data_IF_105144767546
#
_entry.id   IF_105144767546
#
_cell.length_a   1.000
_cell.length_b   1.000
_cell.length_c   1.000
_cell.angle_alpha   90.00
_cell.angle_beta   90.00
_cell.angle_gamma   90.00
#
_symmetry.space_group_name_H-M   'P 1'
#
loop_
_entity.id
_entity.type
_entity.pdbx_description
1 polymer ?
#
# COMPACT_ATOMS: atom_id res chain seq x y z
N UNK A 1 -13.42 16.30 -9.57
CA UNK A 1 -12.14 16.08 -10.53
C UNK A 1 -10.98 17.52 -10.42
N UNK A 2 -9.90 17.65 -9.53
CA UNK A 2 -9.12 18.75 -9.77
C UNK A 2 -8.57 18.92 -10.94
N UNK A 3 -8.62 20.33 -11.71
CA UNK A 3 -8.18 20.72 -12.98
C UNK A 3 -6.52 19.95 -12.78
N UNK A 4 -5.69 19.66 -14.10
CA UNK A 4 -4.72 19.21 -14.30
C UNK A 4 -3.76 20.96 -13.76
N UNK A 5 -2.77 20.35 -12.62
CA UNK A 5 -2.02 21.37 -12.51
C UNK A 5 -1.46 21.71 -14.09
N UNK A 6 -0.96 23.11 -14.28
CA UNK A 6 -0.09 23.29 -15.66
C UNK A 6 1.23 22.65 -15.78
N UNK A 7 1.34 22.06 -16.63
CA UNK A 7 2.56 21.27 -16.96
C UNK A 7 3.48 21.88 -16.58
N UNK A 8 4.32 21.62 -15.51
CA UNK A 8 5.85 21.04 -15.06
C UNK A 8 6.20 21.19 -15.95
N UNK A 9 8.09 21.90 -16.45
CA UNK A 9 8.61 21.00 -17.41
C UNK A 9 9.48 20.61 -16.04
N UNK A 10 10.76 19.38 -16.62
CA UNK A 10 11.77 18.74 -15.68
C UNK A 10 12.13 19.62 -15.91
N UNK A 11 13.37 19.61 -14.66
CA UNK A 11 14.25 20.80 -14.38
C UNK A 11 15.72 19.28 -14.49
N UNK A 12 16.91 19.38 -15.34
CA UNK A 12 18.06 18.95 -15.10
C UNK A 12 19.53 19.62 -14.30
N UNK A 13 19.37 18.90 -13.52
CA UNK A 13 20.99 19.65 -12.61
C UNK A 13 22.22 18.98 -13.16
N UNK A 14 23.34 19.89 -13.88
CA UNK A 14 24.54 18.79 -14.74
C UNK A 14 25.37 19.07 -13.39
N UNK A 15 26.23 18.02 -12.49
CA UNK A 15 27.09 18.28 -11.74
C UNK A 15 28.65 17.56 -12.30
N UNK A 16 29.47 17.80 -13.15
CA UNK A 16 30.02 17.63 -13.97
C UNK A 16 31.53 16.85 -12.80
N UNK A 17 31.11 17.12 -11.74
CA UNK A 17 32.40 16.98 -10.82
C UNK A 17 31.76 15.95 -9.89
N UNK A 18 31.02 15.61 -10.40
CA UNK A 18 30.02 14.70 -9.22
C UNK A 18 30.05 14.82 -7.73
N UNK A 19 30.22 16.45 -7.01
CA UNK A 19 30.56 16.91 -6.20
C UNK A 19 29.51 16.73 -4.98
N UNK A 20 29.79 15.63 -4.17
CA UNK A 20 29.59 15.44 -2.60
C UNK A 20 28.29 16.43 -2.27
N UNK A 21 28.70 17.71 -2.67
CA UNK A 21 28.06 19.36 -2.09
C UNK A 21 26.23 18.74 -3.15
N UNK A 22 26.01 18.65 -3.68
CA UNK A 22 25.00 18.36 -4.72
C UNK A 22 23.89 17.22 -4.06
N UNK A 23 24.38 16.18 -4.19
CA UNK A 23 23.95 15.33 -3.34
C UNK A 23 23.57 15.36 -1.45
N UNK A 24 24.36 16.24 -1.47
CA UNK A 24 24.01 16.49 0.32
C UNK A 24 23.07 17.34 0.63
N UNK A 25 23.19 17.99 0.03
CA UNK A 25 21.47 19.33 -0.98
C UNK A 25 20.59 18.60 -1.14
N UNK A 26 20.35 17.74 -2.05
CA UNK A 26 19.03 16.97 -2.46
C UNK A 26 19.03 15.89 -1.26
N UNK A 27 19.74 15.16 -0.63
CA UNK A 27 19.42 14.86 0.82
C UNK A 27 19.00 15.68 2.18
N UNK A 28 19.62 16.49 2.16
CA UNK A 28 18.79 16.80 3.51
C UNK A 28 17.42 18.19 2.90
N UNK A 29 17.26 18.06 1.46
CA UNK A 29 15.84 19.19 1.24
C UNK A 29 14.51 17.98 1.58
N UNK A 30 15.26 16.73 1.06
CA UNK A 30 14.11 15.36 1.53
C UNK A 30 13.21 15.44 2.64
N UNK A 31 12.31 15.59 3.08
CA UNK A 31 11.04 16.04 3.90
C UNK A 31 9.96 15.37 3.21
N UNK A 32 9.27 14.34 3.34
CA UNK A 32 7.92 13.58 2.87
C UNK A 32 7.29 14.43 3.24
N UNK A 33 7.29 14.17 4.67
CA UNK A 33 5.66 15.13 5.25
C UNK A 33 5.69 17.20 4.79
N UNK A 34 6.89 17.24 4.43
CA UNK A 34 6.47 19.06 3.38
C UNK A 34 6.52 18.30 1.82
N UNK A 35 6.04 17.81 1.23
CA UNK A 35 6.00 17.30 -0.30
C UNK A 35 6.82 17.27 -1.19
N UNK A 36 8.25 17.06 -0.42
CA UNK A 36 9.47 16.56 -0.98
C UNK A 36 10.23 15.38 -0.54
N UNK A 37 10.38 14.78 -1.56
CA UNK A 37 11.06 13.41 -1.65
C UNK A 37 12.11 13.76 -2.60
N UNK A 38 13.54 13.32 -2.27
CA UNK A 38 14.66 12.69 -3.13
C UNK A 38 14.67 11.58 -3.01
N UNK A 39 14.68 10.83 -4.24
CA UNK A 39 15.11 9.41 -4.80
C UNK A 39 16.36 9.21 -5.25
N UNK A 40 17.31 7.93 -4.83
CA UNK A 40 18.34 7.68 -4.65
C UNK A 40 18.32 5.94 -5.31
N UNK A 41 18.44 6.40 -6.89
CA UNK A 41 17.63 4.57 -7.07
C UNK A 41 18.82 3.36 -6.79
N UNK A 42 18.17 2.52 -5.91
CA UNK A 42 20.01 1.36 -5.65
C UNK A 42 20.67 1.22 -6.83
N UNK A 43 22.12 0.93 -6.50
CA UNK A 43 22.76 0.55 -7.56
C UNK A 43 22.30 -0.89 -7.89
N UNK A 44 21.97 -0.88 -9.32
CA UNK A 44 21.42 -1.70 -10.23
C UNK A 44 19.99 -1.65 -10.48
N UNK A 45 18.92 -0.68 -10.59
CA UNK A 45 18.08 -0.39 -10.50
C UNK A 45 18.02 -0.11 -11.85
N UNK A 46 17.37 -1.42 -12.48
CA UNK A 46 17.34 -2.14 -13.80
C UNK A 46 15.69 -2.66 -14.16
N UNK A 47 14.77 -2.03 -13.34
CA UNK A 47 13.27 -2.39 -13.69
C UNK A 47 12.91 -1.62 -12.98
N UNK A 48 11.65 -1.51 -13.84
CA UNK A 48 10.44 -0.69 -12.87
C UNK A 48 9.84 -1.10 -11.99
N UNK A 49 10.20 -2.11 -11.62
CA UNK A 49 9.64 -2.53 -10.48
C UNK A 49 10.66 -2.39 -9.29
N UNK A 50 12.41 -2.22 -9.26
CA UNK A 50 12.77 -1.52 -8.32
C UNK A 50 12.86 -0.20 -8.49
N UNK A 51 12.69 0.44 -9.31
CA UNK A 51 12.56 2.13 -9.15
C UNK A 51 11.55 2.10 -8.49
N UNK A 52 10.14 1.32 -8.72
CA UNK A 52 8.80 1.95 -7.62
C UNK A 52 9.24 1.69 -6.61
N UNK A 53 10.06 0.28 -6.04
CA UNK A 53 10.60 0.13 -4.72
C UNK A 53 11.03 0.79 -4.00
N UNK A 54 12.34 1.67 -4.63
CA UNK A 54 13.01 2.69 -4.28
C UNK A 54 12.38 4.17 -4.21
N UNK A 55 11.50 4.36 -4.82
CA UNK A 55 10.33 5.45 -4.71
C UNK A 55 9.49 5.25 -3.76
N UNK A 56 9.21 3.96 -3.32
CA UNK A 56 8.34 3.69 -2.33
C UNK A 56 8.92 4.01 -0.89
N UNK A 57 10.17 3.77 -1.41
CA UNK A 57 11.10 3.90 0.23
C UNK A 57 11.35 5.13 0.53
N UNK A 58 11.52 6.62 -0.66
CA UNK A 58 11.43 7.87 -0.67
C UNK A 58 10.25 8.45 0.08
N UNK A 59 9.40 7.63 0.45
CA UNK A 59 8.07 8.08 0.52
C UNK A 59 7.67 7.73 2.01
N UNK A 60 9.03 7.23 3.04
CA UNK A 60 8.84 6.35 3.91
C UNK A 60 7.63 4.69 3.86
N UNK A 61 7.68 4.16 2.83
CA UNK A 61 6.80 3.31 2.78
C UNK A 61 7.61 1.88 2.31
N UNK A 62 7.43 0.77 3.23
CA UNK A 62 7.87 -0.39 2.61
C UNK A 62 7.53 -1.35 1.53
N UNK A 63 8.60 -1.44 0.74
CA UNK A 63 8.33 -2.20 -0.73
C UNK A 63 8.15 -3.17 -0.74
N UNK A 64 6.82 -3.21 -0.43
CA UNK A 64 5.98 -4.34 -0.48
C UNK A 64 4.30 -4.50 -0.17
N UNK A 65 3.98 -5.34 -1.27
CA UNK A 65 2.22 -5.27 -1.32
C UNK A 65 1.74 -6.44 -1.16
N UNK A 66 1.41 -6.74 -0.05
CA UNK A 66 0.37 -8.73 -0.04
C UNK A 66 -0.66 -8.53 -0.50
N UNK A 67 -1.17 -9.73 -1.25
CA UNK A 67 -2.11 -10.00 -1.98
C UNK A 67 -2.28 -10.69 -3.09
N UNK A 68 -3.28 -10.78 -3.83
CA UNK A 68 -2.85 -11.50 -4.95
C UNK A 68 -3.54 -10.72 -5.73
N UNK A 69 -2.87 -10.42 -7.47
CA UNK A 69 -2.85 -9.59 -8.47
C UNK A 69 -2.92 -10.36 -9.73
N UNK A 70 -3.76 -9.70 -10.69
CA UNK A 70 -4.22 -10.46 -11.96
C UNK A 70 -3.09 -10.92 -12.93
N UNK A 71 -1.71 -10.31 -12.75
CA UNK A 71 -0.46 -10.69 -13.50
C UNK A 71 0.44 -11.26 -12.22
N UNK A 72 0.07 -11.61 -11.32
CA UNK A 72 1.23 -12.20 -10.45
C UNK A 72 2.12 -11.13 -9.86
N UNK A 73 2.05 -10.46 -10.23
CA UNK A 73 3.19 -8.89 -9.94
C UNK A 73 2.71 -8.06 -9.04
N UNK A 74 3.65 -7.33 -7.71
CA UNK A 74 2.04 -6.31 -7.33
C UNK A 74 2.60 -5.18 -8.32
N UNK A 75 1.73 -4.39 -8.41
CA UNK A 75 1.77 -3.19 -9.02
C UNK A 75 2.39 -2.04 -8.26
N UNK A 76 3.69 -2.05 -7.53
CA UNK A 76 4.67 -1.26 -6.92
C UNK A 76 4.05 0.20 -7.95
N UNK A 77 4.12 0.09 -8.65
CA UNK A 77 4.53 1.76 -9.66
C UNK A 77 3.21 2.61 -9.27
N UNK A 78 1.89 1.97 -9.46
CA UNK A 78 0.75 2.62 -9.32
C UNK A 78 0.96 2.84 -7.58
N UNK A 79 1.18 2.05 -6.84
CA UNK A 79 0.72 2.49 -5.43
C UNK A 79 2.14 3.19 -5.12
N UNK A 80 3.09 3.28 -5.92
CA UNK A 80 3.97 4.90 -5.43
C UNK A 80 3.30 6.16 -5.81
N UNK A 81 2.87 6.21 -7.15
CA UNK A 81 1.89 6.92 -7.84
C UNK A 81 0.73 7.61 -6.75
N UNK A 82 -0.05 6.55 -6.44
CA UNK A 82 -0.67 6.87 -5.18
C UNK A 82 -0.30 7.51 -4.26
N UNK A 83 0.59 7.14 -3.56
CA UNK A 83 1.00 7.51 -2.36
C UNK A 83 1.72 8.97 -2.51
N UNK A 84 2.12 9.23 -4.11
CA UNK A 84 2.81 10.71 -4.41
C UNK A 84 1.50 11.21 -4.45
N UNK A 85 0.36 11.38 -4.85
CA UNK A 85 -0.64 12.04 -4.66
C UNK A 85 -1.32 12.04 -3.65
N UNK A 86 -1.71 11.24 -2.86
CA UNK A 86 -2.49 11.12 -1.57
C UNK A 86 -1.90 12.01 -0.09
N UNK A 87 -0.51 11.95 -0.47
CA UNK A 87 1.04 12.65 0.10
C UNK A 87 0.87 14.07 -0.10
N UNK A 88 0.36 14.69 -1.48
CA UNK A 88 0.45 15.90 -1.96
C UNK A 88 2.08 16.53 -2.01
N UNK A 89 2.80 14.99 -2.68
CA UNK A 89 4.30 15.08 -2.52
C UNK A 89 4.29 16.29 -3.98
N UNK A 90 5.05 17.77 -4.02
CA UNK A 90 4.93 18.54 -5.02
C UNK A 90 6.54 18.34 -5.21
N UNK A 91 7.47 17.72 -5.14
CA UNK A 91 8.89 18.03 -5.63
C UNK A 91 8.94 16.60 -5.43
N UNK A 92 9.52 15.97 -6.64
CA UNK A 92 10.99 14.57 -6.49
C UNK A 92 12.11 15.01 -7.29
N UNK A 93 13.02 14.89 -6.66
CA UNK A 93 14.64 15.09 -6.54
C UNK A 93 15.14 13.75 -6.67
N UNK A 94 15.56 13.35 -8.23
CA UNK A 94 15.86 11.69 -8.98
C UNK A 94 17.55 12.13 -8.86
N UNK A 95 18.56 11.48 -7.93
CA UNK A 95 19.81 11.69 -7.75
C UNK A 95 20.29 10.38 -8.89
N UNK A 96 21.80 10.93 -9.45
CA UNK A 96 22.31 9.67 -10.49
C UNK A 96 20.92 9.35 -11.93
N UNK A 97 20.67 10.50 -12.04
CA UNK A 97 19.50 9.80 -13.10
C UNK A 97 20.17 9.79 -14.24
N UNK A 98 21.79 9.97 -14.47
CA UNK A 98 22.16 9.55 -15.69
C UNK A 98 22.45 7.77 -16.00
N UNK A 99 22.09 7.06 -15.01
CA UNK A 99 21.83 6.03 -15.06
C UNK A 99 21.07 5.33 -14.83
N UNK A 100 19.73 6.22 -14.88
CA UNK A 100 18.68 5.09 -15.43
C UNK A 100 18.57 5.03 -17.31
N UNK A 101 17.90 4.42 -17.73
CA UNK A 101 17.51 3.71 -18.96
C UNK A 101 16.70 4.86 -19.73
N UNK A 102 15.99 4.94 -21.10
CA UNK A 102 15.20 5.93 -21.43
C UNK A 102 13.87 5.06 -20.84
N UNK A 103 13.78 4.12 -20.75
CA UNK A 103 12.40 3.62 -20.27
C UNK A 103 12.65 4.22 -18.98
N UNK A 104 12.63 4.03 -17.77
CA UNK A 104 12.60 4.58 -16.53
C UNK A 104 12.91 6.03 -16.57
N UNK A 105 13.61 6.72 -17.06
CA UNK A 105 13.40 8.37 -17.50
C UNK A 105 11.82 8.55 -17.76
N UNK A 106 11.36 7.95 -19.08
CA UNK A 106 10.02 8.51 -19.40
C UNK A 106 9.09 7.97 -18.54
N UNK A 107 9.13 6.75 -17.22
CA UNK A 107 7.97 6.60 -16.66
C UNK A 107 8.44 7.82 -15.46
N UNK A 108 9.00 8.11 -14.88
CA UNK A 108 9.40 9.62 -13.82
C UNK A 108 8.82 10.81 -14.65
N UNK A 109 9.09 11.02 -16.02
CA UNK A 109 8.43 12.37 -16.31
C UNK A 109 6.71 12.03 -16.71
N UNK A 110 6.45 10.69 -16.68
CA UNK A 110 4.64 10.07 -16.63
C UNK A 110 4.61 10.25 -15.44
N UNK A 111 5.09 9.91 -14.24
CA UNK A 111 4.69 10.58 -13.01
C UNK A 111 4.43 11.95 -12.60
N UNK A 112 5.41 12.71 -13.27
CA UNK A 112 5.18 14.07 -12.82
C UNK A 112 3.72 14.90 -13.80
N UNK A 113 3.97 14.34 -15.23
CA UNK A 113 2.25 14.18 -15.71
C UNK A 113 1.13 13.97 -15.07
N UNK A 114 1.48 12.65 -14.52
CA UNK A 114 -0.16 11.88 -13.88
C UNK A 114 -0.17 12.83 -12.54
N UNK A 115 0.59 13.20 -11.79
CA UNK A 115 1.07 14.49 -10.35
C UNK A 115 0.75 15.60 -10.35
N UNK A 116 1.44 15.98 -11.08
CA UNK A 116 1.63 17.72 -11.47
C UNK A 116 2.74 18.12 -10.45
N UNK A 117 4.13 16.73 -9.92
CA UNK A 117 4.92 17.35 -9.42
C UNK A 117 6.21 17.87 -10.12
N UNK A 118 7.21 18.57 -9.27
CA UNK A 118 8.36 18.89 -10.23
C UNK A 118 8.89 17.69 -9.95
N UNK A 119 9.94 17.50 -10.82
CA UNK A 119 11.04 17.09 -11.48
C UNK A 119 11.91 17.59 -11.66
N UNK A 120 13.25 17.12 -10.47
CA UNK A 120 14.17 17.69 -10.95
C UNK A 120 15.10 16.26 -10.91
N UNK A 121 15.82 16.28 -12.40
CA UNK A 121 16.87 15.23 -12.36
C UNK A 121 18.35 15.81 -12.38
N UNK A 122 19.18 15.13 -10.97
CA UNK A 122 20.29 15.34 -10.71
C UNK A 122 21.21 14.45 -11.61
N UNK A 123 22.70 15.03 -12.83
CA UNK A 123 23.15 14.06 -13.32
C UNK A 123 24.63 14.50 -13.02
N UNK A 124 25.40 13.53 -12.50
CA UNK A 124 26.99 13.90 -12.12
C UNK A 124 27.77 13.48 -12.89
N UNK A 125 27.55 14.24 -14.50
CA UNK A 125 28.17 14.19 -15.97
C UNK A 125 28.00 15.52 -15.91
N UNK A 126 29.15 16.02 -17.41
CA UNK A 126 29.29 17.41 -17.90
C UNK A 126 27.89 17.49 -18.81
N UNK A 127 27.42 16.64 -19.43
CA UNK A 127 26.11 16.58 -20.42
C UNK A 127 25.71 15.17 -20.18
N UNK A 128 24.26 15.47 -20.45
CA UNK A 128 23.17 14.45 -20.84
C UNK A 128 24.01 13.26 -21.49
N UNK A 129 23.52 11.85 -21.04
CA UNK A 129 23.74 10.37 -21.71
C UNK A 129 22.53 10.68 -23.24
N UNK A 130 22.40 9.82 -23.80
CA UNK A 130 21.77 9.47 -24.98
C UNK A 130 20.40 9.60 -24.47
N UNK A 131 20.65 8.37 -23.33
CA UNK A 131 18.89 7.80 -22.81
C UNK A 131 17.94 9.34 -22.35
N UNK A 132 19.04 10.02 -21.63
CA UNK A 132 18.62 11.39 -21.41
C UNK A 132 18.35 12.77 -21.80
N UNK A 133 18.97 12.49 -23.20
CA UNK A 133 18.42 13.21 -24.56
C UNK A 133 17.40 12.58 -25.08
N UNK A 134 16.82 11.30 -25.34
CA UNK A 134 15.79 10.69 -26.22
C UNK A 134 14.38 10.88 -24.65
N UNK A 135 15.00 10.91 -23.68
CA UNK A 135 13.66 10.71 -22.92
C UNK A 135 13.68 12.04 -22.58
N UNK A 136 13.86 13.53 -22.75
CA UNK A 136 13.91 14.78 -22.64
C UNK A 136 13.08 15.30 -24.50
N UNK A 137 13.68 14.61 -25.60
CA UNK A 137 13.33 15.02 -26.73
C UNK A 137 12.11 15.59 -26.72
N UNK A 138 10.68 14.89 -26.53
CA UNK A 138 9.66 15.62 -26.69
C UNK A 138 8.91 16.45 -24.99
N UNK A 139 9.79 17.11 -24.53
CA UNK A 139 9.36 17.95 -23.54
C UNK A 139 10.48 18.70 -22.99
N UNK A 140 10.19 20.45 -22.84
CA UNK A 140 10.56 20.89 -22.62
C UNK A 140 11.47 21.05 -21.10
N UNK A 141 12.59 21.31 -20.88
CA UNK A 141 13.53 21.20 -19.85
C UNK A 141 14.27 22.39 -19.59
N UNK A 142 14.39 22.48 -18.39
CA UNK A 142 15.68 23.58 -18.06
C UNK A 142 16.23 22.85 -17.59
N UNK A 143 17.78 23.71 -17.75
CA UNK A 143 19.39 22.84 -17.11
C UNK A 143 20.02 23.93 -16.13
N UNK A 144 20.35 23.53 -15.32
CA UNK A 144 21.31 24.57 -14.12
C UNK A 144 22.45 23.81 -13.79
N UNK A 145 23.46 24.30 -13.66
CA UNK A 145 24.87 24.25 -13.28
C UNK A 145 25.73 24.22 -11.82
N UNK A 146 24.90 25.10 -11.15
CA UNK A 146 25.23 25.60 -9.92
C UNK A 146 24.36 25.20 -8.68
N UNK A 147 25.22 25.00 -7.55
CA UNK A 147 25.11 24.62 -6.51
C UNK A 147 23.57 25.48 -6.27
N UNK A 148 23.88 26.66 -6.37
CA UNK A 148 22.74 27.72 -5.48
C UNK A 148 21.51 27.82 -6.74
N UNK A 149 21.66 27.47 -7.74
CA UNK A 149 20.09 27.04 -8.67
C UNK A 149 19.98 25.48 -8.38
N UNK A 150 20.47 24.49 -8.21
CA UNK A 150 20.07 23.17 -7.85
C UNK A 150 19.46 23.63 -6.48
N UNK A 151 19.68 23.95 -5.65
CA UNK A 151 19.11 24.17 -4.18
C UNK A 151 17.74 25.03 -4.29
N UNK A 152 17.96 26.04 -5.26
CA UNK A 152 16.33 26.49 -5.31
C UNK A 152 15.27 25.50 -6.09
N UNK A 153 15.93 24.87 -6.54
CA UNK A 153 15.19 23.31 -7.49
C UNK A 153 14.47 22.36 -6.33
N UNK A 154 15.61 22.22 -5.78
CA UNK A 154 15.51 20.60 -4.63
C UNK A 154 14.36 21.67 -3.25
N UNK A 155 14.55 22.97 -3.25
CA UNK A 155 13.73 23.38 -2.02
C UNK A 155 11.96 24.04 -2.38
N UNK A 156 12.09 24.55 -3.71
CA UNK A 156 11.32 25.05 -4.19
C UNK A 156 11.42 27.07 -3.99
N UNK A 157 10.23 27.39 -4.74
CA UNK A 157 9.72 29.30 -4.28
C UNK A 157 9.26 28.47 -2.93
N UNK A 158 9.44 29.08 -1.40
CA UNK A 158 9.12 29.03 -0.14
C UNK A 158 7.46 29.17 -0.12
N UNK A 159 7.05 28.03 0.04
CA UNK A 159 5.49 28.24 0.96
C UNK A 159 5.97 28.77 2.27
N UNK A 160 5.10 29.98 2.81
CA UNK A 160 5.47 30.68 3.82
C UNK A 160 5.47 29.45 4.89
N UNK A 161 5.95 29.30 6.16
CA UNK A 161 6.66 28.14 7.18
C UNK A 161 5.12 28.01 7.80
N UNK A 162 3.93 26.57 7.54
CA UNK A 162 3.43 26.93 8.49
C UNK A 162 3.92 26.75 9.87
N UNK A 163 3.14 26.76 10.81
CA UNK A 163 3.93 26.59 12.20
C UNK A 163 4.52 25.76 12.35
N UNK A 164 5.50 25.93 13.02
CA UNK A 164 7.18 25.19 13.37
C UNK A 164 6.53 23.97 13.69
N UNK A 165 7.17 23.01 13.38
CA UNK A 165 7.08 21.69 13.91
C UNK A 165 7.49 21.77 15.70
N UNK A 166 6.43 21.12 16.52
CA UNK A 166 6.77 21.27 17.70
C UNK A 166 8.23 20.22 17.53
N UNK A 167 8.70 21.16 18.33
CA UNK A 167 9.99 20.23 18.51
C UNK A 167 9.96 18.97 18.65
N UNK A 168 11.04 17.99 18.41
CA UNK A 168 10.80 16.88 18.98
C UNK A 168 11.08 16.76 20.44
N UNK A 169 9.81 16.24 21.01
CA UNK A 169 9.81 15.74 22.11
C UNK A 169 10.87 14.62 22.59
N UNK A 170 12.07 14.68 23.89
CA UNK A 170 12.68 13.94 23.83
C UNK A 170 12.18 12.24 23.72
N UNK A 171 12.83 11.50 23.68
CA UNK A 171 12.21 9.83 23.35
C UNK A 171 11.81 9.31 24.66
N UNK A 172 10.06 9.45 25.02
CA UNK A 172 9.42 8.86 25.96
C UNK A 172 10.26 7.43 25.93
N UNK A 173 10.31 6.29 26.25
CA UNK A 173 10.78 4.97 26.27
C UNK A 173 9.74 4.21 25.98
N UNK A 174 9.53 3.39 25.25
CA UNK A 174 9.33 2.61 23.57
C UNK A 174 7.47 2.43 24.00
N UNK A 175 7.22 3.35 23.77
CA UNK A 175 5.20 3.54 23.37
C UNK A 175 5.10 2.80 21.99
N UNK A 176 6.00 2.39 21.33
CA UNK A 176 6.33 2.08 19.74
C UNK A 176 5.58 0.51 19.90
N UNK A 177 5.68 -0.12 20.95
CA UNK A 177 5.13 -1.17 21.48
C UNK A 177 3.97 -1.41 21.69
N UNK A 178 3.30 0.00 22.10
CA UNK A 178 2.13 -0.36 22.92
C UNK A 178 0.48 -0.51 22.20
N UNK A 179 -0.18 -1.32 22.76
CA UNK A 179 -1.31 -1.60 21.75
C UNK A 179 -2.13 -0.56 21.92
N UNK A 180 -2.85 -0.24 21.23
CA UNK A 180 -3.64 0.76 20.88
C UNK A 180 -5.33 0.20 21.04
N UNK A 181 -6.22 0.20 22.12
CA UNK A 181 -7.26 -0.62 22.12
C UNK A 181 -8.69 0.54 21.15
N UNK A 182 -8.98 -0.03 19.98
CA UNK A 182 -10.07 0.46 19.50
C UNK A 182 -11.41 -0.70 19.38
N UNK A 183 -12.74 -0.06 19.73
CA UNK A 183 -13.79 -1.00 19.99
C UNK A 183 -14.42 -0.74 18.38
N UNK A 184 -13.67 0.20 17.71
CA UNK A 184 -14.60 0.07 16.13
C UNK A 184 -13.64 -1.57 15.56
N UNK A 185 -12.84 -1.90 15.80
CA UNK A 185 -12.28 -3.16 15.61
C UNK A 185 -12.68 -4.50 15.97
N UNK A 186 -13.91 -4.58 16.47
CA UNK A 186 -14.99 -5.81 17.19
C UNK A 186 -15.09 -6.34 15.76
N UNK A 187 -16.18 -5.50 15.24
CA UNK A 187 -16.43 -5.83 14.12
C UNK A 187 -15.39 -6.44 12.81
N UNK A 188 -13.99 -5.85 12.86
CA UNK A 188 -13.31 -6.24 11.49
C UNK A 188 -13.06 -8.07 11.62
N UNK A 189 -13.39 -8.47 13.14
CA UNK A 189 -13.43 -10.16 13.05
C UNK A 189 -15.08 -10.81 12.73
N UNK A 190 -15.95 -9.88 12.85
CA UNK A 190 -17.18 -10.30 12.62
C UNK A 190 -17.88 -11.06 10.97
N UNK A 191 -18.43 -12.16 11.05
CA UNK A 191 -19.05 -12.74 9.87
C UNK A 191 -20.43 -12.42 9.75
N UNK A 192 -20.26 -11.09 9.38
CA UNK A 192 -21.48 -10.71 8.83
C UNK A 192 -21.56 -10.74 7.45
N UNK A 193 -22.76 -11.67 6.96
CA UNK A 193 -22.99 -11.64 5.58
C UNK A 193 -23.44 -10.79 4.83
N UNK A 194 -23.05 -9.83 5.21
CA UNK A 194 -23.81 -8.75 3.93
C UNK A 194 -23.41 -8.59 2.20
N UNK A 195 -24.73 -8.57 1.39
CA UNK A 195 -24.87 -9.05 -0.03
C UNK A 195 -24.55 -7.77 -0.58
N UNK A 196 -23.29 -7.14 -1.59
CA UNK A 196 -23.61 -5.63 -1.55
C UNK A 196 -24.69 -5.55 -2.41
N UNK A 197 -25.27 -4.02 -2.14
CA UNK A 197 -26.63 -3.96 -3.04
C UNK A 197 -25.95 -3.91 -4.46
N UNK A 198 -27.12 -4.94 -5.57
CA UNK A 198 -26.22 -4.68 -6.60
C UNK A 198 -27.33 -3.71 -7.51
N UNK A 199 -28.10 -3.41 -7.17
CA UNK A 199 -29.26 -2.62 -7.75
C UNK A 199 -28.59 -0.75 -7.20
N UNK A 200 -29.62 0.00 -8.41
CA UNK A 200 -29.10 1.67 -7.29
C UNK A 200 -29.75 1.88 -6.11
N UNK A 201 -28.63 2.14 -5.68
CA UNK A 201 -29.88 2.59 -3.98
C UNK A 201 -29.12 3.73 -3.77
N UNK A 202 -30.06 4.64 -3.18
CA UNK A 202 -29.79 6.04 -2.68
C UNK A 202 -29.36 6.09 -1.12
N UNK A 203 -27.77 6.02 -0.90
CA UNK A 203 -27.33 5.85 0.32
C UNK A 203 -27.54 6.99 1.42
N UNK A 204 -28.51 6.91 2.75
CA UNK A 204 -28.01 8.26 3.36
C UNK A 204 -27.33 8.44 4.33
N UNK A 205 -27.44 9.45 4.97
CA UNK A 205 -26.43 9.80 6.01
C UNK A 205 -26.24 8.35 7.14
N UNK A 206 -25.33 8.17 7.76
CA UNK A 206 -25.59 7.26 8.31
C UNK A 206 -25.62 7.02 9.93
N UNK A 207 -27.36 5.78 10.44
CA UNK A 207 -28.02 6.34 11.56
C UNK A 207 -27.29 4.66 11.83
N UNK A 208 -27.05 5.06 13.45
CA UNK A 208 -26.38 3.70 13.78
C UNK A 208 -27.43 3.12 14.50
N UNK A 209 -28.32 2.20 13.93
CA UNK A 209 -29.34 1.25 14.44
C UNK A 209 -28.99 0.33 14.95
N UNK A 210 -28.00 -0.40 14.67
CA UNK A 210 -27.47 -1.80 14.89
C UNK A 210 -26.30 -2.26 15.48
N UNK A 211 -25.68 -1.08 15.95
CA UNK A 211 -24.62 -0.80 16.46
C UNK A 211 -24.62 0.68 17.12
N UNK A 212 -23.68 0.72 18.39
CA UNK A 212 -22.77 1.89 18.44
C UNK A 212 -22.36 2.72 17.52
N UNK A 213 -22.26 4.24 17.40
CA UNK A 213 -21.54 4.99 16.68
C UNK A 213 -20.21 4.41 17.33
N UNK A 214 -18.71 3.92 16.38
CA UNK A 214 -17.64 4.20 16.84
C UNK A 214 -17.12 5.43 17.78
N UNK A 215 -16.57 4.94 19.31
CA UNK A 215 -15.72 6.11 19.55
C UNK A 215 -14.48 6.78 18.96
N UNK A 216 -14.50 8.43 18.54
CA UNK A 216 -13.53 8.55 17.95
C UNK A 216 -12.04 9.00 18.61
N UNK A 217 -10.98 8.48 18.00
CA UNK A 217 -9.85 7.96 18.36
C UNK A 217 -9.04 9.59 19.22
N UNK A 218 -8.45 9.28 20.01
CA UNK A 218 -7.77 10.63 20.78
C UNK A 218 -7.29 11.38 20.20
N UNK A 219 -6.22 12.57 20.37
CA UNK A 219 -5.34 13.28 19.13
C UNK A 219 -3.64 12.02 19.24
N UNK A 220 -3.69 11.71 20.26
CA UNK A 220 -2.36 11.37 20.73
C UNK A 220 -2.66 9.58 20.05
N UNK A 221 -3.71 9.36 20.27
CA UNK A 221 -4.04 8.03 19.50
C UNK A 221 -3.66 7.92 17.73
N UNK A 222 -5.07 9.16 17.43
CA UNK A 222 -4.88 9.25 15.45
C UNK A 222 -3.27 9.58 15.73
N UNK A 223 -2.43 10.38 15.72
CA UNK A 223 -1.27 10.79 15.34
C UNK A 223 -0.28 9.13 15.60
N UNK A 224 -0.24 8.45 16.70
CA UNK A 224 0.09 7.00 16.69
C UNK A 224 -0.07 5.99 15.86
N UNK A 225 -2.02 6.27 15.13
CA UNK A 225 -2.07 5.61 14.34
C UNK A 225 -2.02 5.39 12.99
N UNK A 226 -1.75 7.11 12.64
CA UNK A 226 -1.23 8.16 11.46
C UNK A 226 -0.01 6.98 11.14
N UNK A 227 1.33 7.43 12.04
CA UNK A 227 2.54 7.02 12.06
C UNK A 227 2.68 5.69 11.32
N UNK A 228 2.29 4.70 12.85
CA UNK A 228 2.00 3.08 11.71
C UNK A 228 1.53 2.61 10.88
N UNK A 229 0.32 2.97 10.60
CA UNK A 229 -0.23 2.61 9.27
C UNK A 229 0.51 3.40 8.05
N UNK A 230 0.81 4.70 8.41
CA UNK A 230 2.25 5.33 7.24
C UNK A 230 3.04 4.07 6.78
N UNK A 231 3.56 3.67 7.56
CA UNK A 231 5.07 2.61 7.51
C UNK A 231 5.16 1.78 7.62
N UNK A 232 3.55 0.63 7.87
CA UNK A 232 3.46 -0.77 7.82
C UNK A 232 2.86 -1.22 6.76
N UNK A 233 2.71 -0.27 5.41
CA UNK A 233 2.22 -1.07 4.26
C UNK A 233 2.52 -0.02 3.22
N UNK A 234 2.56 -0.73 2.50
CA UNK A 234 2.66 0.05 1.13
C UNK A 234 1.28 0.08 0.31
N UNK A 235 0.35 -0.55 0.50
CA UNK A 235 -1.24 -1.20 -0.48
C UNK A 235 -1.92 0.01 0.13
N UNK A 236 -2.21 0.67 -0.61
CA UNK A 236 -2.72 1.70 -0.46
C UNK A 236 -4.25 1.32 0.07
N UNK A 237 -5.32 0.37 -0.68
CA UNK A 237 -6.00 -0.37 -0.15
C UNK A 237 -6.55 -1.07 1.42
N UNK A 238 -5.34 -1.54 1.50
CA UNK A 238 -5.46 -1.73 2.89
C UNK A 238 -5.02 -1.14 3.74
N UNK A 239 -4.42 -0.07 3.90
CA UNK A 239 -3.98 1.01 4.49
C UNK A 239 -5.65 1.83 4.45
N UNK A 240 -6.35 2.04 3.32
CA UNK A 240 -7.81 2.71 3.70
C UNK A 240 -8.63 1.86 4.46
N UNK A 241 -8.75 0.79 4.14
CA UNK A 241 -9.21 -0.19 5.06
C UNK A 241 -9.52 -0.36 6.34
N UNK A 242 -8.44 -0.06 6.75
CA UNK A 242 -8.12 -0.55 7.97
C UNK A 242 -8.22 1.09 8.73
N UNK A 243 -8.12 2.05 8.19
CA UNK A 243 -8.52 3.07 8.56
C UNK A 243 -9.92 3.52 8.65
N UNK A 244 -10.71 3.41 7.43
CA UNK A 244 -11.92 3.35 7.20
C UNK A 244 -12.47 2.58 8.40
N UNK A 245 -11.87 1.13 8.51
CA UNK A 245 -13.43 0.60 9.86
C UNK A 245 -12.73 1.15 10.90
N UNK A 246 -11.56 1.63 11.73
CA UNK A 246 -11.27 2.70 12.32
C UNK A 246 -12.34 3.91 12.76
N UNK A 247 -12.82 4.70 11.53
CA UNK A 247 -13.48 5.69 11.51
C UNK A 247 -15.00 5.06 11.11
N UNK A 248 -15.18 4.51 10.79
CA UNK A 248 -17.21 4.00 10.39
C UNK A 248 -17.04 2.75 11.28
N UNK A 249 -16.88 2.21 12.42
CA UNK A 249 -17.40 0.96 12.72
C UNK A 249 -17.67 -0.09 11.85
N UNK A 250 -17.36 -0.08 10.57
CA UNK A 250 -17.60 -1.01 9.94
C UNK A 250 -17.14 -2.38 9.62
N UNK A 251 -17.76 -3.60 9.08
CA UNK A 251 -17.32 -5.02 9.64
C UNK A 251 -16.12 -5.29 8.64
N UNK A 252 -15.29 -5.71 8.06
CA UNK A 252 -14.64 -6.67 6.88
C UNK A 252 -15.68 -6.81 5.57
N UNK A 253 -16.96 -7.11 6.15
CA UNK A 253 -17.92 -7.32 4.85
C UNK A 253 -18.47 -6.00 4.48
N UNK A 254 -18.64 -5.40 5.02
CA UNK A 254 -19.03 -3.92 5.06
C UNK A 254 -18.44 -2.92 4.09
N UNK A 255 -16.89 -3.50 4.43
CA UNK A 255 -15.49 -2.76 3.79
C UNK A 255 -15.14 -3.18 2.51
N UNK A 256 -16.08 -4.48 2.53
CA UNK A 256 -15.66 -4.83 0.46
C UNK A 256 -16.76 -4.50 -0.28
N UNK A 257 -17.64 -3.84 0.38
CA UNK A 257 -18.96 -3.20 -0.34
C UNK A 257 -18.77 -1.83 -0.89
N UNK A 258 -17.52 -1.20 -0.27
CA UNK A 258 -17.15 -0.01 -0.87
C UNK A 258 -16.43 0.16 -2.34
N UNK A 259 -17.22 1.05 -3.49
CA UNK A 259 -16.80 1.26 -4.74
C UNK A 259 -16.18 1.95 -4.80
N UNK A 260 -15.88 2.08 -6.10
CA UNK A 260 -14.25 3.43 -6.83
C UNK A 260 -14.89 4.64 -6.65
N UNK A 261 -16.53 4.74 -6.74
CA UNK A 261 -16.95 6.42 -7.22
C UNK A 261 -17.99 6.54 -5.40
N UNK A 262 -17.59 5.26 -4.28
CA UNK A 262 -18.62 5.61 -3.35
C UNK A 262 -17.40 7.21 -1.90
N UNK A 263 -16.30 7.21 -2.53
CA UNK A 263 -15.49 8.12 -1.90
C UNK A 263 -15.49 9.35 -2.44
N UNK A 264 -16.15 10.09 -1.57
CA UNK A 264 -16.07 11.97 -2.36
C UNK A 264 -15.23 12.65 -0.99
N UNK A 265 -13.92 12.51 -1.99
CA UNK A 265 -12.82 13.77 -1.62
C UNK A 265 -12.70 15.16 -0.97
N UNK A 266 -14.04 15.38 -1.65
CA UNK A 266 -14.37 17.13 -1.06
C UNK A 266 -15.64 16.94 -0.15
N UNK A 267 -16.70 16.36 0.26
CA UNK A 267 -17.03 15.88 1.23
C UNK A 267 -16.77 15.15 2.20
N UNK A 268 -15.37 14.49 2.41
CA UNK A 268 -14.99 13.88 3.00
C UNK A 268 -16.07 12.61 3.54
N UNK A 269 -16.20 11.92 2.65
CA UNK A 269 -17.22 11.05 2.71
C UNK A 269 -17.14 9.63 2.22
N UNK A 270 -17.59 8.33 2.78
CA UNK A 270 -17.08 6.99 1.97
C UNK A 270 -19.03 6.51 1.98
N UNK A 271 -19.06 6.12 1.34
CA UNK A 271 -20.43 4.72 0.83
C UNK A 271 -19.84 3.47 0.82
N UNK A 272 -21.34 3.23 1.99
CA UNK A 272 -20.41 1.64 2.13
C UNK A 272 -22.23 1.04 1.38
N UNK A 273 -22.06 -0.12 0.72
CA UNK A 273 -23.24 -0.90 0.00
C UNK A 273 -23.79 -1.72 0.38
N UNK A 274 -24.30 -1.71 1.43
CA UNK A 274 -24.91 -2.79 2.49
C UNK A 274 -26.02 -3.39 2.08
N UNK A 275 -27.00 -4.39 1.78
CA UNK A 275 -28.34 -4.44 2.46
C UNK A 275 -28.82 -4.70 3.77
N UNK A 276 -29.66 -3.63 4.24
CA UNK A 276 -30.28 -3.67 5.64
C UNK A 276 -30.94 -4.81 6.35
N UNK A 277 -30.82 -5.85 5.96
CA UNK A 277 -30.87 -7.20 6.59
C UNK A 277 -30.03 -7.39 8.27
N UNK A 278 -28.43 -6.69 8.27
CA UNK A 278 -27.48 -7.26 9.11
C UNK A 278 -26.71 -6.29 9.37
N UNK A 279 -26.60 -4.97 9.12
CA UNK A 279 -26.41 -3.52 9.84
C UNK A 279 -26.99 -2.34 8.89
N UNK A 280 -26.72 -1.56 8.75
CA UNK A 280 -27.61 -0.31 9.31
C UNK A 280 -27.79 0.31 7.44
N UNK A 281 -27.70 -0.58 6.54
CA UNK A 281 -27.82 -0.43 5.21
C UNK A 281 -27.02 0.53 4.74
N UNK A 282 -27.10 0.78 3.04
CA UNK A 282 -26.45 1.49 2.53
C UNK A 282 -26.25 2.56 2.84
N UNK A 283 -25.06 3.23 3.53
CA UNK A 283 -24.95 4.31 3.80
C UNK A 283 -23.48 5.36 3.57
N UNK A 284 -24.01 6.60 3.99
CA UNK A 284 -22.82 7.50 4.05
C UNK A 284 -22.17 7.63 5.28
N UNK A 285 -20.89 7.39 5.71
CA UNK A 285 -20.10 7.95 6.72
C UNK A 285 -19.26 9.18 6.45
N UNK A 286 -19.15 9.99 7.65
CA UNK A 286 -18.01 10.96 7.64
C UNK A 286 -16.39 10.07 8.04
N UNK A 287 -15.38 10.99 7.09
CA UNK A 287 -14.33 10.35 7.38
C UNK A 287 -13.59 11.30 7.90
N UNK A 288 -12.71 11.41 8.86
CA UNK A 288 -11.92 12.53 9.90
C UNK A 288 -10.65 12.54 8.74
N UNK A 289 -10.04 13.41 8.77
CA UNK A 289 -9.13 13.86 7.87
C UNK A 289 -7.38 12.86 7.98
N UNK A 290 -7.53 12.91 9.29
CA UNK A 290 -6.49 11.33 9.35
C UNK A 290 -6.52 10.40 8.21
N UNK A 291 -7.68 10.02 8.22
CA UNK A 291 -8.18 8.60 7.30
C UNK A 291 -8.37 8.98 6.43
N UNK A 292 -8.49 10.37 5.67
CA UNK A 292 -8.99 10.52 4.31
C UNK A 292 -7.99 10.76 3.21
N UNK A 293 -6.49 11.11 3.65
CA UNK A 293 -5.57 10.67 3.20
C UNK A 293 -5.07 9.08 2.39
N UNK A 294 -5.53 7.85 3.44
CA UNK A 294 -5.72 6.77 3.04
C UNK A 294 -6.47 6.63 1.94
N UNK A 295 -7.97 7.20 2.32
CA UNK A 295 -9.29 6.83 1.05
C UNK A 295 -8.35 7.45 -0.55
N UNK A 296 -7.78 8.03 -0.17
CA UNK A 296 -7.06 9.26 -1.34
C UNK A 296 -6.36 8.15 -2.46
N UNK A 297 -5.45 7.48 -1.54
CA UNK A 297 -4.74 6.97 -1.89
C UNK A 297 -4.90 5.81 -2.77
N UNK A 298 -5.62 5.19 -1.76
CA UNK A 298 -6.79 3.71 -2.60
C UNK A 298 -7.62 4.26 -3.70
N UNK A 299 -8.36 5.04 -3.47
CA UNK A 299 -8.80 5.83 -4.89
C UNK A 299 -8.26 6.04 -6.38
N UNK A 300 -7.12 6.47 -5.73
CA UNK A 300 -6.00 6.88 -7.25
C UNK A 300 -5.37 5.28 -7.23
N UNK A 301 -5.14 4.58 -6.66
CA UNK A 301 -4.22 3.44 -6.96
C UNK A 301 -5.73 1.89 -7.56
N UNK A 302 -7.06 2.29 -6.92
CA UNK A 302 -8.11 1.72 -8.10
C UNK A 302 -8.23 2.20 -9.06
N UNK A 303 -8.14 3.25 -9.16
CA UNK A 303 -7.96 3.83 -10.82
C UNK A 303 -6.96 3.60 -11.80
N UNK A 304 -5.76 3.81 -11.29
CA UNK A 304 -4.84 3.01 -11.94
C UNK A 304 -4.83 1.76 -12.13
N UNK A 305 -4.79 0.93 -11.04
CA UNK A 305 -5.13 -0.78 -11.83
C UNK A 305 -6.30 -0.90 -12.09
N UNK A 306 -7.30 -0.40 -12.09
CA UNK A 306 -8.80 -0.44 -12.64
C UNK A 306 -9.22 -1.62 -11.55
N UNK A 307 -8.68 -1.98 -10.45
CA UNK A 307 -9.28 -2.79 -9.61
C UNK A 307 -10.88 -2.10 -9.24
N UNK A 308 -12.21 -3.16 -9.57
CA UNK A 308 -13.66 -2.72 -9.20
C UNK A 308 -13.69 -2.67 -7.40
N UNK A 309 -12.45 -2.91 -6.52
CA UNK A 309 -12.58 -2.44 -4.93
C UNK A 309 -11.85 -1.35 -4.43
N UNK A 310 -12.96 -0.60 -4.11
CA UNK A 310 -11.88 0.40 -3.06
C UNK A 310 -11.15 0.20 -1.89
N UNK A 311 -11.46 -0.99 -1.08
CA UNK A 311 -10.90 -0.53 -0.15
C UNK A 311 -9.87 -1.88 0.31
N UNK A 312 -11.23 -3.27 -0.03
CA UNK A 312 -10.51 -4.67 0.06
C UNK A 312 -11.18 -5.42 -0.65
N UNK A 313 -10.97 -6.27 -1.19
CA UNK A 313 -11.40 -7.67 -1.84
C UNK A 313 -11.70 -8.82 -1.12
N UNK A 314 -12.81 -9.87 -1.23
CA UNK A 314 -13.00 -10.65 -0.20
C UNK A 314 -11.71 -11.58 0.02
N UNK A 315 -10.68 -11.99 -0.30
CA UNK A 315 -9.66 -12.40 0.24
C UNK A 315 -9.01 -11.81 0.95
N UNK A 316 -8.74 -10.40 1.03
CA UNK A 316 -7.95 -9.60 1.80
C UNK A 316 -8.36 -9.68 2.89
N UNK A 317 -8.87 -10.48 3.90
CA UNK A 317 -8.70 -9.99 5.17
C UNK A 317 -8.13 -11.02 6.05
N UNK A 318 -7.46 -12.22 5.82
CA UNK A 318 -6.34 -12.24 6.54
C UNK A 318 -4.84 -11.09 6.25
N UNK A 319 -4.58 -9.76 5.29
CA UNK A 319 -3.99 -9.23 5.02
C UNK A 319 -4.20 -8.50 6.30
N UNK A 320 -5.24 -7.71 6.24
CA UNK A 320 -5.47 -6.85 7.03
C UNK A 320 -5.51 -6.92 8.73
N UNK A 321 -5.97 -8.28 8.78
CA UNK A 321 -5.44 -8.32 10.44
C UNK A 321 -4.13 -8.40 10.75
N UNK A 322 -3.49 -9.18 10.15
CA UNK A 322 -2.06 -9.11 9.79
C UNK A 322 -1.26 -7.65 10.07
N UNK A 323 -1.93 -6.92 9.21
CA UNK A 323 -1.64 -5.29 9.17
C UNK A 323 -2.10 -5.04 10.60
N UNK A 324 -3.11 -5.44 11.12
CA UNK A 324 -4.00 -4.58 12.37
C UNK A 324 -2.97 -4.72 13.80
N UNK A 325 -2.42 -5.95 13.60
CA UNK A 325 -1.61 -6.56 14.43
C UNK A 325 0.08 -6.32 14.15
N UNK A 326 0.83 -5.82 13.34
CA UNK A 326 1.32 -5.32 12.74
C UNK A 326 1.92 -3.66 13.48
N UNK A 327 0.48 -2.97 13.28
CA UNK A 327 0.46 -1.77 13.55
C UNK A 327 -0.14 -1.45 15.00
N UNK A 328 0.01 -2.87 15.90
CA UNK A 328 -0.69 -3.19 17.39
C UNK A 328 -1.95 -2.28 17.50
N UNK A 329 -3.26 -2.57 16.95
CA UNK A 329 -4.63 -2.28 17.51
C UNK A 329 -5.20 -3.71 17.61
N UNK A 330 -6.02 -3.33 18.53
CA UNK A 330 -7.09 -4.39 18.28
C UNK A 330 -8.26 -4.08 19.54
N UNK A 331 -9.03 -4.62 18.85
CA UNK A 331 -10.45 -4.75 19.94
C UNK A 331 -10.22 -4.96 21.21
N UNK A 332 -11.01 -4.16 22.50
CA UNK A 332 -11.12 -4.39 23.87
C UNK A 332 -11.47 -5.69 23.74
N UNK A 333 -10.25 -6.05 24.81
CA UNK A 333 -9.90 -7.46 25.53
C UNK A 333 -10.81 -7.59 26.33
N UNK A 334 -12.13 -8.43 26.47
CA UNK A 334 -12.76 -8.64 27.96
C UNK A 334 -11.70 -9.12 28.92
N UNK A 335 -11.77 -8.21 29.92
CA UNK A 335 -10.80 -8.73 31.11
C UNK A 335 -11.31 -9.73 31.42
N UNK A 336 -10.70 -11.29 31.67
CA UNK A 336 -11.22 -12.03 31.90
C UNK A 336 -11.98 -12.87 33.21
N UNK A 337 -13.67 -12.76 33.06
CA UNK A 337 -14.23 -13.10 33.57
C UNK A 337 -15.91 -13.84 32.74
N UNK A 338 -15.07 -15.10 31.39
CA UNK A 338 -16.29 -15.59 31.18
C UNK A 338 -17.06 -16.45 32.30
N UNK A 339 -18.55 -15.76 32.25
CA UNK A 339 -19.32 -16.27 33.27
C UNK A 339 -19.15 -17.99 32.99
N UNK A 340 -18.61 -18.63 34.09
CA UNK A 340 -18.59 -20.33 33.75
C UNK A 340 -20.11 -20.74 34.10
N UNK A 341 -20.87 -21.10 32.91
CA UNK A 341 -21.82 -21.20 32.94
C UNK A 341 -22.67 -22.77 33.73
N UNK A 342 -22.83 -22.62 34.92
CA UNK A 342 -23.13 -23.71 35.47
C UNK A 342 -23.97 -24.52 35.54
N UNK A 343 -23.67 -25.89 34.52
CA UNK A 343 -24.49 -26.62 34.13
C UNK A 343 -24.02 -27.77 33.07
N UNK A 344 -22.39 -27.97 32.97
CA UNK A 344 -22.60 -28.44 32.17
C UNK A 344 -21.13 -29.60 32.84
N UNK A 345 -21.24 -30.23 34.00
CA UNK A 345 -20.30 -31.28 34.18
C UNK A 345 -21.63 -32.93 34.61
N UNK A 346 -21.39 -33.34 33.60
CA UNK A 346 -22.38 -34.56 33.36
C UNK A 346 -21.95 -35.50 32.63
N UNK A 347 -20.77 -36.85 32.74
CA UNK A 347 -20.17 -38.33 32.10
C UNK A 347 -21.16 -38.35 30.76
N UNK A 348 -20.33 -38.46 29.89
CA UNK A 348 -21.03 -39.73 29.20
C UNK A 348 -19.92 -40.42 28.88
N UNK A 349 -18.79 -40.99 28.78
CA UNK A 349 -17.94 -42.14 28.48
C UNK A 349 -18.36 -43.51 28.91
N UNK A 350 -18.28 -44.52 27.94
CA UNK A 350 -18.65 -45.86 28.06
C UNK A 350 -19.71 -46.15 28.27
N UNK A 351 -20.56 -46.50 26.94
CA UNK A 351 -21.08 -47.74 27.28
C UNK A 351 -20.84 -48.85 25.27
N UNK A 352 -20.34 -49.64 25.35
CA UNK A 352 -19.54 -50.24 24.06
C UNK A 352 -20.46 -51.58 24.45
N UNK A 353 -21.52 -51.60 23.34
CA UNK A 353 -22.09 -53.00 23.23
C UNK A 353 -23.00 -53.37 22.29
N UNK A 354 -22.14 -53.99 21.20
CA UNK A 354 -23.11 -54.76 20.33
C UNK A 354 -24.51 -54.63 20.38
N UNK A 355 -24.70 -54.49 18.97
CA UNK A 355 -25.63 -55.16 17.67
C UNK A 355 -25.88 -54.83 16.69
N UNK A 356 -25.74 -55.91 15.72
CA UNK A 356 -25.92 -56.26 14.80
C UNK A 356 -26.78 -55.84 13.28
N UNK A 357 -26.93 -55.63 12.51
CA UNK A 357 -27.57 -55.81 11.12
C UNK A 357 -28.25 -54.53 11.08
N UNK A 358 -28.00 -53.31 9.69
CA UNK A 358 -28.63 -53.82 8.36
C UNK A 358 -27.96 -53.01 7.87
N UNK A 359 -27.77 -53.10 6.66
CA UNK A 359 -27.38 -53.37 4.98
C UNK A 359 -28.69 -52.07 4.32
N UNK A 360 -27.62 -50.81 4.05
CA UNK A 360 -28.18 -50.07 2.99
C UNK A 360 -27.23 -49.33 2.47
N UNK A 361 -27.14 -49.11 1.11
CA UNK A 361 -25.65 -48.55 0.22
C UNK A 361 -25.81 -47.08 -0.01
N UNK A 362 -24.56 -46.53 -0.25
CA UNK A 362 -23.79 -44.88 -0.24
C UNK A 362 -24.19 -44.55 -1.67
N UNK A 363 -24.41 -43.35 -1.78
CA UNK A 363 -23.11 -42.56 -1.65
C UNK A 363 -23.00 -41.11 -1.78
N UNK A 364 -22.15 -40.35 -2.45
CA UNK A 364 -20.57 -40.43 -2.10
C UNK A 364 -20.02 -39.03 -1.47
N UNK A 365 -18.58 -39.03 -1.34
CA UNK A 365 -17.90 -38.54 -0.14
C UNK A 365 -17.72 -36.62 -0.75
N UNK A 366 -18.07 -36.57 0.47
CA UNK A 366 -17.95 -34.64 0.55
C UNK A 366 -16.68 -34.57 1.86
N UNK A 367 -15.78 -33.65 1.25
CA UNK A 367 -14.85 -33.25 2.13
C UNK A 367 -15.30 -32.36 3.30
N UNK A 368 -15.23 -32.88 3.97
CA UNK A 368 -14.76 -32.48 5.44
C UNK A 368 -14.22 -31.28 5.87
N UNK A 369 -14.48 -29.82 5.64
CA UNK A 369 -13.92 -29.04 6.14
C UNK A 369 -13.62 -28.91 7.14
N UNK A 370 -12.66 -29.04 8.40
CA UNK A 370 -12.18 -29.22 9.66
C UNK A 370 -12.20 -27.78 9.64
N UNK A 371 -13.42 -26.93 10.47
CA UNK A 371 -13.29 -25.69 10.90
C UNK A 371 -12.09 -25.52 12.13
N UNK A 372 -10.75 -25.12 11.58
CA UNK A 372 -9.86 -24.19 12.49
C UNK A 372 -10.43 -22.93 13.08
N UNK A 373 -10.71 -22.81 14.36
CA UNK A 373 -10.92 -21.86 15.11
C UNK A 373 -9.58 -21.25 15.24
N UNK A 374 -9.57 -19.76 14.41
CA UNK A 374 -8.40 -18.91 14.76
C UNK A 374 -8.72 -17.74 15.75
N UNK A 375 -8.10 -18.96 16.64
CA UNK A 375 -7.80 -18.22 18.18
C UNK A 375 -7.17 -17.35 18.12
N UNK A 376 -7.33 -15.85 18.56
CA UNK A 376 -5.79 -15.43 18.79
C UNK A 376 -5.14 -15.54 20.06
N UNK A 377 -4.26 -16.91 19.89
CA UNK A 377 -3.41 -17.07 20.81
C UNK A 377 -2.17 -16.49 20.72
N UNK A 378 -1.11 -15.99 21.36
CA UNK A 378 0.10 -15.54 21.56
C UNK A 378 0.92 -16.81 21.30
N UNK A 379 1.63 -17.13 20.50
CA UNK A 379 2.34 -18.64 20.07
C UNK A 379 3.82 -18.20 20.48
N UNK A 380 4.19 -18.28 21.36
CA UNK A 380 5.81 -17.89 21.54
C UNK A 380 6.62 -18.91 20.87
N UNK A 381 7.96 -18.35 19.99
CA UNK A 381 8.78 -18.72 19.25
C UNK A 381 9.94 -20.01 20.34
N UNK A 382 9.60 -20.89 20.12
CA UNK A 382 10.65 -22.41 20.67
C UNK A 382 11.67 -21.70 19.48
N UNK A 383 12.82 -22.02 20.39
CA UNK A 383 14.63 -22.08 19.84
C UNK A 383 14.87 -23.28 19.64
N UNK A 384 15.23 -23.88 17.99
CA UNK A 384 15.63 -24.95 18.03
C UNK A 384 17.04 -24.39 17.20
N UNK A 385 18.22 -25.51 18.24
CA UNK A 385 19.56 -24.89 17.83
C UNK A 385 20.19 -25.62 16.68
N UNK A 386 21.53 -24.74 16.40
CA UNK A 386 22.47 -25.28 15.47
C UNK A 386 23.05 -26.76 16.06
N UNK A 387 23.48 -27.43 14.52
CA UNK A 387 24.62 -28.05 14.55
C UNK A 387 25.53 -27.76 13.05
N UNK A 388 26.40 -27.49 13.29
CA UNK A 388 27.70 -27.30 12.17
C UNK A 388 27.93 -29.10 11.69
N UNK A 389 28.68 -28.92 10.51
CA UNK A 389 29.53 -29.74 10.04
C UNK A 389 29.72 -29.56 8.35
N UNK A 390 31.31 -28.71 8.66
CA UNK A 390 32.09 -29.50 7.33
C UNK A 390 32.26 -30.22 6.56
N UNK A 391 32.41 -30.42 4.96
CA UNK A 391 33.85 -29.90 4.62
C UNK A 391 33.92 -30.03 3.44
N UNK A 392 34.97 -29.59 2.80
CA UNK A 392 35.52 -29.56 1.30
C UNK A 392 34.71 -29.87 0.08
N UNK A 393 35.14 -29.17 -0.88
CA UNK A 393 35.97 -29.79 -1.95
C UNK A 393 35.77 -29.91 -3.88
N UNK A 394 36.47 -28.72 -4.06
CA UNK A 394 37.34 -28.97 -5.31
C UNK A 394 36.48 -28.31 -6.86
N UNK A 395 37.69 -27.41 -7.23
CA UNK A 395 37.66 -26.72 -8.08
C UNK A 395 37.56 -27.33 -9.54
N UNK A 396 36.81 -27.30 -10.57
CA UNK A 396 37.44 -27.36 -11.78
C UNK A 396 36.92 -26.49 -12.87
N UNK A 397 37.76 -25.97 -13.57
CA UNK A 397 37.79 -24.78 -14.65
C UNK A 397 37.20 -25.75 -15.81
N UNK A 398 36.57 -24.82 -16.53
CA UNK A 398 36.40 -25.19 -18.66
C UNK A 398 35.85 -24.03 -18.79
N UNK A 399 36.71 -23.77 -20.02
CA UNK A 399 36.05 -22.60 -20.73
C UNK A 399 35.87 -23.12 -22.37
N UNK A 400 35.75 -22.35 -23.46
CA UNK A 400 34.04 -22.67 -24.40
C UNK A 400 34.34 -23.60 -25.29
N UNK A 401 33.18 -23.40 -26.27
CA UNK A 401 33.39 -23.39 -27.94
C UNK A 401 31.39 -23.37 -27.56
N UNK A 402 31.11 -22.99 -29.16
CA UNK A 402 31.51 -22.14 -29.95
C UNK A 402 29.62 -21.69 -30.70
N UNK A 403 29.98 -20.81 -31.34
CA UNK A 403 29.18 -20.78 -33.10
C UNK A 403 27.64 -21.00 -32.89
N UNK A 404 27.12 -19.39 -33.53
CA UNK A 404 26.34 -19.24 -34.61
C UNK A 404 25.95 -20.27 -35.93
N UNK A 405 24.30 -19.99 -35.73
CA UNK A 405 23.99 -19.42 -36.36
C UNK A 405 22.19 -18.96 -36.89
N UNK A 406 21.79 -18.47 -37.49
CA UNK A 406 20.61 -17.40 -37.27
C UNK A 406 19.09 -18.19 -37.85
N UNK A 407 17.76 -17.45 -37.00
CA UNK A 407 16.96 -18.18 -38.33
C UNK A 407 16.08 -16.77 -38.58
N UNK A 408 16.38 -16.57 -39.73
CA UNK A 408 15.47 -15.73 -40.98
C UNK A 408 14.20 -16.40 -41.33
N UNK A 409 13.13 -15.54 -40.96
CA UNK A 409 11.48 -16.14 -41.15
C UNK A 409 11.44 -15.15 -41.93
N UNK A 410 10.41 -14.95 -42.84
CA UNK A 410 9.60 -14.21 -44.05
C UNK A 410 8.35 -13.02 -43.02
N UNK A 411 8.49 -11.91 -44.13
CA UNK A 411 7.30 -11.29 -44.03
C UNK A 411 6.38 -11.91 -44.82
N UNK A 412 5.28 -11.86 -44.54
CA UNK A 412 3.70 -11.70 -45.23
C UNK A 412 3.05 -10.61 -45.54
N UNK A 413 3.35 -9.47 -46.21
CA UNK A 413 2.07 -8.95 -46.77
C UNK A 413 0.75 -9.56 -46.78
N UNK A 414 -0.19 -8.06 -46.22
CA UNK A 414 -1.88 -8.75 -46.29
C UNK A 414 -2.72 -7.70 -45.97
N UNK A 415 -2.77 -6.50 -47.04
CA UNK A 415 -4.09 -5.61 -46.75
C UNK A 415 -4.71 -5.69 -46.46
N UNK A 416 -5.73 -4.35 -46.20
CA UNK A 416 -7.04 -3.99 -46.93
C UNK A 416 -8.41 -3.93 -45.69
N UNK A 417 -8.27 -3.08 -45.10
CA UNK A 417 -9.85 -2.37 -45.05
C UNK A 417 -10.39 -2.60 -46.18
N UNK A 418 -12.37 -2.77 -46.09
CA UNK A 418 -12.69 -1.47 -45.98
C UNK A 418 -14.36 -1.95 -45.42
N UNK A 419 -14.65 -0.58 -44.25
CA UNK A 419 -16.10 -0.04 -44.46
C UNK A 419 -16.47 -0.16 -42.81
#
# INVERSE_FOLDING_TARGET
>A
MTPPAAPTSPAVVLDAGDDAAFTHAALAAHAPRAGRITLHPGPGTTSDTALASDLLHALDKPARLPGSFPHGRPPLWEAATAWTTALAVTRLTVLRAHLLDQRRLQRLIGLQHQTGIHLTLVVHRPHLTAALHRALADSDHTTVRTLAEARALYLGDAVPPGPPPTAPTPPAPPAALRWITLDALDRLVSYDSPRPCTAPCTPKPIVYHQRPAPLPPTPAQTTRLTERLHTATAHPAHAAALAAAIATGASFQQLTTARTDGFHPADHTLTLHDRTRYTDGCAIYPIPAWAAVYLHAAARFAHLTSTPHLLAAPTDRPALLRLAETIRIRPPQLDGEIPQYPGQTGDVVARVHDDRDVRVPGPPALLEVVGASVGWRAVRPVAVGRRSRDEAGASVRARPAGSSRPQTVRSTHGDTCPA
#
